data_IF_706369319234
#
_entry.id   IF_706369319234
#
_cell.length_a   1.000
_cell.length_b   1.000
_cell.length_c   1.000
_cell.angle_alpha   90.00
_cell.angle_beta   90.00
_cell.angle_gamma   90.00
#
_symmetry.space_group_name_H-M   'P 1'
#
loop_
_entity.id
_entity.type
_entity.pdbx_description
1 polymer ?
#
# COMPACT_ATOMS: atom_id res chain seq x y z
N UNK A 1 -14.04 -43.61 3.06
CA UNK A 1 -14.68 -43.15 4.20
C UNK A 1 -15.79 -42.20 3.72
N UNK A 2 -17.04 -42.69 3.93
CA UNK A 2 -18.08 -41.81 3.80
C UNK A 2 -17.85 -40.45 4.22
N UNK A 3 -18.48 -39.01 3.60
CA UNK A 3 -18.37 -38.03 3.91
C UNK A 3 -19.89 -38.15 4.88
N UNK A 4 -19.91 -38.10 6.13
CA UNK A 4 -21.12 -37.66 7.17
C UNK A 4 -21.60 -36.47 6.21
N UNK A 5 -23.01 -36.60 6.01
CA UNK A 5 -23.73 -35.57 5.63
C UNK A 5 -23.90 -34.37 6.22
N UNK A 6 -22.71 -33.73 5.64
CA UNK A 6 -22.77 -31.56 6.41
C UNK A 6 -23.10 -31.16 5.25
N UNK A 7 -23.79 -29.96 5.50
CA UNK A 7 -24.53 -29.18 4.14
C UNK A 7 -23.13 -28.47 3.90
N UNK A 8 -22.68 -28.40 2.84
CA UNK A 8 -21.83 -27.30 2.50
C UNK A 8 -21.83 -25.90 2.83
N UNK A 9 -20.95 -25.23 3.16
CA UNK A 9 -21.51 -23.52 3.35
C UNK A 9 -20.72 -23.09 1.42
N UNK A 10 -20.63 -21.99 1.53
CA UNK A 10 -20.26 -21.09 0.42
C UNK A 10 -18.93 -21.54 0.58
N UNK A 11 -18.04 -21.12 1.30
CA UNK A 11 -16.94 -21.14 1.05
C UNK A 11 -16.09 -22.89 1.58
N UNK A 12 -16.86 -23.78 1.31
CA UNK A 12 -15.87 -25.04 0.61
C UNK A 12 -16.65 -25.43 -0.49
N UNK A 13 -17.11 -24.56 -1.39
CA UNK A 13 -17.92 -24.51 -2.79
C UNK A 13 -16.00 -23.54 -3.35
N UNK A 14 -15.93 -22.82 -2.38
CA UNK A 14 -15.09 -21.95 -2.96
C UNK A 14 -13.54 -22.64 -3.26
N UNK A 15 -13.21 -23.84 -2.17
CA UNK A 15 -11.80 -24.41 -1.92
C UNK A 15 -12.04 -25.67 -3.00
N UNK A 16 -11.37 -25.57 -4.12
CA UNK A 16 -11.25 -26.34 -5.33
C UNK A 16 -11.52 -27.82 -4.88
N UNK A 17 -10.60 -28.09 -3.95
CA UNK A 17 -10.33 -29.84 -3.49
C UNK A 17 -11.71 -30.17 -3.21
N UNK A 18 -12.71 -29.61 -1.97
CA UNK A 18 -13.54 -29.86 -1.49
C UNK A 18 -14.69 -29.72 -2.29
N UNK A 19 -14.67 -28.90 -3.38
CA UNK A 19 -15.86 -29.11 -4.77
C UNK A 19 -15.53 -29.77 -5.59
N UNK A 20 -13.93 -30.59 -6.42
CA UNK A 20 -13.55 -31.56 -6.62
C UNK A 20 -14.35 -33.01 -6.24
N UNK A 21 -14.16 -33.46 -4.56
CA UNK A 21 -14.46 -34.12 -3.54
C UNK A 21 -16.31 -34.21 -4.23
N UNK A 22 -16.77 -33.16 -3.73
CA UNK A 22 -18.30 -33.04 -3.85
C UNK A 22 -18.79 -33.54 -5.15
N UNK A 23 -18.25 -32.88 -6.58
CA UNK A 23 -18.33 -33.44 -7.94
C UNK A 23 -18.53 -34.72 -8.04
N UNK A 24 -17.20 -35.25 -7.59
CA UNK A 24 -16.77 -36.82 -7.79
C UNK A 24 -17.87 -37.83 -7.20
N UNK A 25 -17.90 -37.32 -5.76
CA UNK A 25 -18.99 -38.13 -4.70
C UNK A 25 -20.60 -38.03 -5.50
N UNK A 26 -21.18 -36.48 -6.10
CA UNK A 26 -22.45 -36.30 -6.74
C UNK A 26 -22.33 -36.99 -8.01
N UNK A 27 -21.41 -37.83 -8.68
CA UNK A 27 -21.44 -38.46 -10.27
C UNK A 27 -20.87 -39.87 -11.02
N UNK A 28 -20.28 -40.07 -8.87
CA UNK A 28 -19.73 -41.39 -9.08
C UNK A 28 -20.49 -42.37 -8.09
N UNK A 29 -21.10 -43.37 -9.20
CA UNK A 29 -21.10 -44.62 -9.04
C UNK A 29 -20.38 -45.53 -10.25
N UNK A 30 -19.78 -44.40 -10.38
CA UNK A 30 -18.39 -44.44 -11.88
C UNK A 30 -17.13 -44.17 -11.26
N UNK A 31 -15.77 -44.13 -12.64
CA UNK A 31 -14.70 -43.77 -12.78
C UNK A 31 -14.82 -42.79 -13.41
N UNK A 32 -14.29 -41.66 -12.47
CA UNK A 32 -14.43 -40.16 -12.81
C UNK A 32 -12.64 -40.06 -13.67
N UNK A 33 -12.69 -39.29 -14.83
CA UNK A 33 -11.58 -38.62 -15.52
C UNK A 33 -11.70 -37.37 -14.51
N UNK A 34 -10.87 -36.88 -13.78
CA UNK A 34 -10.58 -35.36 -13.11
C UNK A 34 -9.61 -34.63 -13.94
N UNK A 35 -9.33 -34.75 -15.13
CA UNK A 35 -8.61 -34.02 -16.22
C UNK A 35 -9.73 -32.33 -16.18
N UNK A 36 -11.04 -32.92 -16.66
CA UNK A 36 -12.00 -31.62 -16.93
C UNK A 36 -12.01 -30.69 -15.62
N UNK A 37 -11.89 -31.01 -14.25
CA UNK A 37 -11.89 -30.29 -12.90
C UNK A 37 -10.86 -29.89 -12.43
N UNK A 38 -9.31 -30.62 -12.81
CA UNK A 38 -8.31 -29.81 -12.52
C UNK A 38 -7.90 -28.48 -13.87
N UNK A 39 -8.78 -28.92 -15.05
CA UNK A 39 -8.20 -27.76 -16.03
C UNK A 39 -9.91 -26.67 -15.49
N UNK A 40 -10.72 -26.66 -15.15
CA UNK A 40 -11.48 -25.92 -14.41
C UNK A 40 -10.74 -25.33 -13.29
N UNK A 41 -10.02 -25.76 -12.32
CA UNK A 41 -9.24 -25.06 -11.29
C UNK A 41 -7.59 -24.36 -12.03
N UNK A 42 -7.37 -24.57 -12.73
CA UNK A 42 -6.48 -23.69 -13.19
C UNK A 42 -6.72 -22.82 -14.31
N UNK A 43 -7.81 -22.96 -14.66
CA UNK A 43 -8.47 -21.87 -15.19
C UNK A 43 -9.49 -20.70 -14.26
N UNK A 44 -9.57 -21.22 -12.98
CA UNK A 44 -10.43 -20.13 -12.20
C UNK A 44 -8.50 -20.10 -10.81
N UNK A 45 -7.75 -20.42 -10.86
CA UNK A 45 -6.55 -19.96 -10.26
C UNK A 45 -6.03 -18.59 -10.11
N UNK A 46 -5.78 -18.16 -11.47
CA UNK A 46 -5.66 -16.87 -11.72
C UNK A 46 -6.31 -15.58 -11.56
N UNK A 47 -7.79 -15.93 -11.36
CA UNK A 47 -8.75 -14.93 -11.55
C UNK A 47 -9.20 -15.08 -9.76
N UNK A 48 -9.04 -15.91 -8.92
CA UNK A 48 -8.92 -15.51 -7.86
C UNK A 48 -7.84 -14.99 -6.88
N UNK A 49 -6.37 -15.21 -7.41
CA UNK A 49 -5.55 -14.56 -7.50
C UNK A 49 -5.80 -12.85 -7.48
N UNK A 50 -6.32 -12.36 -8.93
CA UNK A 50 -6.52 -11.45 -9.11
C UNK A 50 -7.60 -10.53 -8.57
N UNK A 51 -8.32 -11.11 -7.98
CA UNK A 51 -9.72 -10.15 -6.49
C UNK A 51 -9.07 -10.45 -5.65
N UNK A 52 -8.03 -11.36 -4.99
CA UNK A 52 -7.01 -11.19 -3.88
C UNK A 52 -6.20 -9.77 -4.15
N UNK A 53 -5.71 -9.89 -4.98
CA UNK A 53 -4.84 -8.35 -5.40
C UNK A 53 -5.39 -7.56 -5.38
N UNK A 54 -6.43 -7.00 -6.33
CA UNK A 54 -7.38 -6.21 -6.50
C UNK A 54 -7.85 -5.17 -4.93
N UNK A 55 -8.11 -6.14 -3.79
CA UNK A 55 -8.61 -5.92 -2.68
C UNK A 55 -7.71 -5.12 -1.57
N UNK A 56 -6.16 -5.62 -1.86
CA UNK A 56 -4.93 -5.06 -1.61
C UNK A 56 -4.64 -3.70 -2.37
N UNK A 57 -4.87 -3.64 -3.72
CA UNK A 57 -4.74 -2.59 -4.38
C UNK A 57 -5.48 -1.06 -4.03
N UNK A 58 -7.30 -1.79 -3.72
CA UNK A 58 -8.05 -0.67 -3.49
C UNK A 58 -7.84 -0.08 -1.76
N UNK A 59 -7.32 -1.28 -0.83
CA UNK A 59 -6.91 -0.38 0.80
C UNK A 59 -5.51 0.22 0.64
N UNK A 60 -4.59 -0.05 -0.65
CA UNK A 60 -3.39 0.40 -0.48
C UNK A 60 -3.66 2.43 -1.07
N UNK A 61 -4.87 2.33 -2.23
CA UNK A 61 -5.11 3.80 -2.38
C UNK A 61 -6.15 4.53 -1.50
N UNK A 62 -6.74 3.83 -0.80
CA UNK A 62 -7.45 4.27 0.50
C UNK A 62 -5.96 4.92 1.92
N UNK A 63 -5.23 4.33 1.61
CA UNK A 63 -4.32 4.96 2.49
C UNK A 63 -3.33 5.53 2.12
N UNK A 64 -3.02 5.68 0.44
CA UNK A 64 -2.54 7.10 -0.37
C UNK A 64 -3.06 8.50 -0.13
N UNK A 65 -4.20 8.34 -0.77
CA UNK A 65 -5.40 9.12 -0.43
C UNK A 65 -5.43 9.87 0.76
N UNK A 66 -5.49 9.15 2.14
CA UNK A 66 -5.02 9.85 3.35
C UNK A 66 -4.05 10.43 3.93
N UNK A 67 -3.02 9.94 3.41
CA UNK A 67 -1.99 10.71 3.77
C UNK A 67 -1.11 11.26 2.92
N UNK A 68 -1.87 11.37 1.92
CA UNK A 68 -1.61 12.70 0.89
C UNK A 68 -1.74 13.85 1.37
N UNK A 69 -3.21 13.98 1.77
CA UNK A 69 -3.78 14.67 2.42
C UNK A 69 -3.33 15.65 3.45
N UNK A 70 -2.85 14.60 4.55
CA UNK A 70 -2.23 15.17 5.99
C UNK A 70 -1.08 15.66 5.63
N UNK A 71 -0.39 14.78 4.74
CA UNK A 71 0.85 15.77 3.95
C UNK A 71 1.03 16.95 3.55
N UNK A 72 0.06 17.14 2.89
CA UNK A 72 -0.19 18.38 1.84
C UNK A 72 -0.49 19.34 3.30
N UNK A 73 -1.47 19.20 4.69
CA UNK A 73 -1.98 20.00 5.51
C UNK A 73 -0.72 20.28 6.35
N UNK A 74 0.27 19.00 6.54
CA UNK A 74 1.45 19.43 7.35
C UNK A 74 2.68 20.41 6.69
N UNK A 75 2.50 20.03 5.15
CA UNK A 75 3.59 20.69 4.54
C UNK A 75 3.54 22.46 4.52
N UNK A 76 2.07 22.57 4.45
CA UNK A 76 1.81 23.59 4.34
C UNK A 76 1.82 24.74 6.19
N UNK A 77 0.89 23.93 7.17
CA UNK A 77 2.07 24.22 8.69
C UNK A 77 3.30 23.95 9.04
N UNK A 78 4.17 23.31 8.29
CA UNK A 78 5.38 23.07 8.60
C UNK A 78 6.18 24.92 7.80
N UNK A 79 6.03 24.64 6.75
CA UNK A 79 6.74 26.01 6.01
C UNK A 79 6.37 27.28 7.06
N UNK A 80 5.21 27.48 7.63
CA UNK A 80 5.27 28.62 8.73
C UNK A 80 6.17 28.50 10.11
N UNK A 81 6.67 26.92 10.45
CA UNK A 81 8.04 27.52 11.02
C UNK A 81 9.32 28.18 10.34
N UNK A 82 9.28 28.51 8.90
CA UNK A 82 10.78 28.68 8.63
C UNK A 82 10.47 30.39 8.13
N UNK A 83 8.78 30.53 7.47
CA UNK A 83 8.90 31.99 7.23
C UNK A 83 8.56 32.64 8.46
N UNK A 84 7.95 32.36 9.90
CA UNK A 84 7.17 33.59 10.25
C UNK A 84 8.16 33.30 11.68
N UNK A 85 9.09 34.62 11.88
CA UNK A 85 10.19 34.57 13.22
C UNK A 85 9.53 34.13 14.66
N UNK A 86 7.78 34.48 14.70
CA UNK A 86 7.49 34.30 15.98
C UNK A 86 6.69 32.75 16.26
N UNK A 87 6.76 32.24 15.35
CA UNK A 87 6.19 30.70 15.52
C UNK A 87 6.93 29.76 16.55
N UNK A 88 6.39 29.48 17.76
CA UNK A 88 6.54 28.93 19.13
C UNK A 88 7.67 27.42 18.61
N UNK A 89 9.04 27.37 19.34
CA UNK A 89 9.81 26.57 18.94
C UNK A 89 9.35 25.09 19.00
N UNK A 90 8.25 24.95 20.08
CA UNK A 90 8.11 23.93 20.60
C UNK A 90 7.17 23.32 20.06
N UNK A 91 6.44 24.07 19.35
CA UNK A 91 5.01 23.64 17.86
C UNK A 91 6.17 23.51 16.86
N UNK A 92 7.17 23.97 16.05
CA UNK A 92 7.79 23.50 15.44
C UNK A 92 8.67 22.39 15.57
N UNK A 93 8.89 21.85 16.50
CA UNK A 93 9.93 20.64 16.87
C UNK A 93 8.63 19.80 16.93
N UNK A 94 7.41 19.90 17.38
CA UNK A 94 6.26 18.58 17.06
C UNK A 94 5.64 18.47 15.69
N UNK A 95 5.69 19.66 14.76
CA UNK A 95 5.36 19.85 13.75
C UNK A 95 6.77 19.05 12.62
N UNK A 96 8.07 19.15 13.07
CA UNK A 96 9.12 18.90 12.33
C UNK A 96 8.99 16.80 12.69
N UNK A 97 8.37 16.22 13.56
CA UNK A 97 8.17 14.96 14.10
C UNK A 97 7.61 14.46 13.20
N UNK A 98 6.03 15.52 13.63
CA UNK A 98 4.76 14.72 12.89
C UNK A 98 5.36 14.37 11.22
N UNK A 99 6.07 15.56 10.45
CA UNK A 99 6.23 15.43 9.29
C UNK A 99 7.38 14.31 8.81
N UNK A 100 8.35 14.15 9.63
CA UNK A 100 9.18 12.82 9.40
C UNK A 100 8.26 11.84 9.97
N UNK A 101 7.40 11.59 10.54
CA UNK A 101 6.73 9.97 10.61
C UNK A 101 5.48 9.88 9.42
N UNK A 102 5.09 11.05 8.59
CA UNK A 102 4.63 10.70 7.58
C UNK A 102 5.11 10.61 6.45
N UNK A 103 6.48 11.21 6.17
CA UNK A 103 7.76 11.13 5.56
C UNK A 103 8.25 9.56 4.97
N UNK A 104 8.12 9.13 6.65
CA UNK A 104 8.63 7.27 6.92
C UNK A 104 7.21 7.15 6.25
N UNK A 105 6.13 7.01 6.58
CA UNK A 105 4.55 6.60 6.58
C UNK A 105 4.90 6.30 4.55
N UNK A 106 5.03 7.99 3.85
CA UNK A 106 5.21 7.67 2.64
C UNK A 106 6.25 6.74 2.24
N UNK A 107 7.21 6.76 2.64
CA UNK A 107 8.29 5.36 2.16
C UNK A 107 7.61 4.29 2.36
N UNK A 108 7.31 3.86 3.41
CA UNK A 108 6.52 2.33 3.20
C UNK A 108 5.31 2.00 3.05
N UNK A 109 4.77 3.32 2.29
CA UNK A 109 3.68 3.22 1.50
C UNK A 109 4.18 2.63 -0.15
N UNK A 110 4.75 3.57 -0.55
CA UNK A 110 5.68 3.56 -1.79
C UNK A 110 6.13 1.95 -1.82
N UNK A 111 6.84 1.25 -0.98
CA UNK A 111 7.73 0.20 -0.99
C UNK A 111 6.90 -0.83 -1.44
N UNK A 112 5.33 -0.21 -0.61
CA UNK A 112 4.05 -1.55 -0.36
C UNK A 112 3.17 -1.55 -2.04
N UNK A 113 3.74 -0.48 -2.63
CA UNK A 113 2.78 0.14 -3.82
C UNK A 113 3.86 -0.90 -5.21
N UNK A 114 5.01 -0.75 -4.72
CA UNK A 114 6.29 -1.48 -5.48
C UNK A 114 5.74 -2.79 -5.65
N UNK A 115 5.65 -3.44 -4.43
CA UNK A 115 5.29 -5.06 -4.30
C UNK A 115 4.31 -5.11 -5.03
N UNK A 116 2.99 -4.22 -5.32
CA UNK A 116 1.68 -4.80 -5.50
C UNK A 116 1.41 -4.87 -7.39
N UNK A 117 2.41 -3.68 -7.64
CA UNK A 117 2.99 -3.47 -8.95
C UNK A 117 3.50 -4.47 -9.68
N UNK A 118 4.79 -5.30 -8.59
CA UNK A 118 5.63 -6.92 -9.17
C UNK A 118 4.32 -7.54 -8.77
N UNK A 119 3.59 -8.12 -8.17
CA UNK A 119 2.66 -9.21 -7.81
C UNK A 119 1.50 -8.87 -8.41
N UNK A 120 0.88 -7.63 -9.57
CA UNK A 120 -0.11 -7.54 -10.83
C UNK A 120 1.05 -7.92 -11.81
N UNK A 121 2.47 -7.76 -11.97
CA UNK A 121 2.54 -7.99 -12.81
C UNK A 121 3.12 -9.62 -13.48
N UNK A 122 3.24 -10.56 -11.99
CA UNK A 122 3.50 -11.59 -11.88
C UNK A 122 1.75 -12.47 -12.43
N UNK A 123 0.83 -12.01 -12.33
CA UNK A 123 -0.37 -12.56 -12.72
C UNK A 123 -0.86 -12.14 -14.17
N UNK A 124 -1.17 -13.73 -14.96
CA UNK A 124 -1.84 -13.51 -15.82
C UNK A 124 -3.16 -14.04 -16.10
N UNK A 125 -3.50 -12.93 -16.57
CA UNK A 125 -4.92 -12.38 -16.19
C UNK A 125 -5.55 -11.44 -17.44
N UNK A 126 -6.30 -11.62 -18.14
CA UNK A 126 -6.79 -11.07 -19.30
C UNK A 126 -7.75 -10.06 -18.46
N UNK A 127 -7.83 -8.99 -17.69
CA UNK A 127 -9.04 -8.20 -16.68
C UNK A 127 -8.95 -6.71 -18.11
N UNK A 128 -9.99 -6.52 -18.34
CA UNK A 128 -9.95 -5.10 -18.74
C UNK A 128 -9.98 -4.11 -17.92
N UNK A 129 -9.84 -4.04 -16.44
CA UNK A 129 -9.04 -2.89 -15.95
C UNK A 129 -8.04 -3.44 -15.25
N UNK A 130 -6.84 -4.06 -15.48
CA UNK A 130 -5.78 -4.39 -15.01
C UNK A 130 -5.00 -3.47 -15.63
N UNK A 131 -4.75 -2.83 -16.86
CA UNK A 131 -3.81 -1.83 -17.18
C UNK A 131 -4.08 -0.75 -16.75
N UNK A 132 -5.63 -0.48 -16.51
CA UNK A 132 -5.87 0.83 -15.62
C UNK A 132 -5.20 0.53 -14.28
N UNK A 133 -5.29 0.03 -13.55
CA UNK A 133 -4.75 -0.17 -12.28
C UNK A 133 -3.61 -0.14 -11.74
N UNK A 134 -2.68 -1.02 -13.05
CA UNK A 134 -1.14 -0.77 -12.91
C UNK A 134 -1.12 0.66 -13.44
N UNK A 135 -1.44 1.29 -13.88
CA UNK A 135 -1.46 2.78 -14.43
C UNK A 135 -1.61 3.53 -13.66
N UNK A 136 -2.41 3.07 -12.59
CA UNK A 136 -3.15 4.09 -11.30
C UNK A 136 -1.74 3.92 -10.45
N UNK A 137 -1.64 2.30 -10.00
CA UNK A 137 -0.10 1.77 -8.70
C UNK A 137 0.71 2.77 -9.31
N UNK A 138 1.42 2.76 -10.39
CA UNK A 138 2.87 3.59 -11.15
C UNK A 138 2.58 5.07 -10.79
N UNK A 139 1.37 5.45 -10.92
CA UNK A 139 1.12 7.05 -10.84
C UNK A 139 0.91 7.11 -9.03
N UNK A 140 0.82 6.47 -8.72
CA UNK A 140 0.49 6.33 -6.93
C UNK A 140 2.31 6.38 -6.73
N UNK A 141 2.93 5.53 -7.06
CA UNK A 141 4.19 5.11 -6.45
C UNK A 141 5.53 7.12 -7.07
N UNK A 142 5.18 7.47 -8.26
CA UNK A 142 5.50 8.69 -8.37
C UNK A 142 5.49 9.88 -7.84
N UNK A 143 3.64 10.03 -7.27
CA UNK A 143 3.35 10.87 -6.40
C UNK A 143 3.96 10.55 -5.07
N UNK A 144 3.92 9.71 -4.64
CA UNK A 144 4.90 9.10 -3.28
C UNK A 144 6.24 9.41 -3.23
N UNK A 145 7.11 9.42 -4.54
CA UNK A 145 8.52 9.77 -4.61
C UNK A 145 8.83 11.32 -4.22
N UNK A 146 7.76 12.03 -5.68
CA UNK A 146 7.85 13.21 -5.30
C UNK A 146 7.47 14.02 -4.32
N UNK A 147 6.74 13.39 -3.36
CA UNK A 147 5.94 14.36 -2.14
C UNK A 147 7.16 13.76 -0.79
N UNK A 148 7.58 12.48 -1.09
CA UNK A 148 9.15 12.54 -0.15
C UNK A 148 10.42 13.31 -0.58
N UNK A 149 10.66 13.80 -1.71
CA UNK A 149 11.60 14.41 -2.50
C UNK A 149 11.29 15.98 -1.72
N UNK A 150 10.25 16.18 -2.03
CA UNK A 150 9.71 17.76 -1.30
C UNK A 150 10.12 17.78 -0.24
N UNK A 151 9.18 17.04 0.42
CA UNK A 151 9.85 17.19 2.25
C UNK A 151 10.67 16.82 2.34
N UNK A 152 12.00 15.59 1.88
CA UNK A 152 13.02 15.76 2.26
C UNK A 152 13.87 17.03 1.96
N UNK A 153 13.58 17.56 1.17
CA UNK A 153 14.19 19.26 0.60
C UNK A 153 13.80 20.22 1.63
N UNK A 154 12.67 20.09 2.42
CA UNK A 154 12.35 21.24 3.63
C UNK A 154 12.60 20.63 5.11
N UNK A 155 12.80 19.45 5.10
CA UNK A 155 13.89 19.06 6.40
C UNK A 155 15.16 19.50 6.20
N UNK A 156 15.85 19.11 4.95
CA UNK A 156 17.49 19.23 5.02
C UNK A 156 18.07 20.89 5.26
N UNK A 157 16.44 21.80 4.78
CA UNK A 157 16.54 23.23 4.89
C UNK A 157 16.40 23.31 6.50
N UNK A 158 15.60 23.16 7.40
CA UNK A 158 15.23 23.10 8.86
C UNK A 158 16.77 22.87 9.36
N UNK A 159 17.37 21.33 8.98
CA UNK A 159 18.77 21.24 9.73
C UNK A 159 20.02 22.35 9.42
N UNK A 160 20.02 22.60 8.23
CA UNK A 160 20.79 24.01 8.00
C UNK A 160 20.55 25.14 8.91
N UNK A 161 19.20 25.36 9.14
CA UNK A 161 19.18 26.31 9.76
C UNK A 161 19.32 26.44 11.38
N UNK A 162 19.08 25.21 11.89
CA UNK A 162 19.62 24.74 13.15
C UNK A 162 21.33 25.46 13.60
N UNK A 163 21.79 24.62 12.45
CA UNK A 163 23.55 24.40 12.29
C UNK A 163 23.97 26.21 12.61
N UNK A 164 22.95 26.89 11.35
CA UNK A 164 23.58 28.62 11.37
C UNK A 164 23.00 28.95 12.84
N UNK A 165 22.00 28.95 13.63
CA UNK A 165 21.83 29.64 14.40
C UNK A 165 22.34 29.29 15.80
N UNK A 166 22.95 27.98 15.95
CA UNK A 166 23.65 27.58 17.19
C UNK A 166 25.05 28.24 17.26
N UNK A 167 25.34 28.47 15.68
CA UNK A 167 26.77 29.54 15.35
C UNK A 167 26.77 30.43 15.83
N UNK A 168 25.85 31.40 15.71
CA UNK A 168 25.81 32.66 16.28
C UNK A 168 25.26 32.85 17.72
N UNK A 169 24.99 32.05 18.84
CA UNK A 169 25.27 32.29 19.99
C UNK A 169 25.75 32.44 20.80
N UNK A 170 27.15 31.55 20.05
CA UNK A 170 28.57 31.27 20.74
C UNK A 170 29.41 32.57 20.58
N UNK A 171 29.35 33.54 20.01
CA UNK A 171 30.13 34.49 20.15
C UNK A 171 29.70 35.53 21.10
N UNK A 172 29.25 35.94 21.59
CA UNK A 172 28.23 36.75 22.30
C UNK A 172 28.94 36.28 24.10
N UNK A 173 29.62 35.93 24.07
CA UNK A 173 29.93 35.08 26.12
C UNK A 173 31.14 35.59 26.29
N UNK A 174 31.91 36.33 25.58
CA UNK A 174 32.62 36.89 26.16
C UNK A 174 32.99 38.52 25.23
N UNK A 175 32.70 39.45 26.16
CA UNK A 175 32.16 40.97 26.30
C UNK A 175 32.49 41.02 27.74
#
# INVERSE_FOLDING_TARGET
MSMEERELTVEDLLDPDTLLLYVADFFLGKSLNLNPLLDLRDFCMPLVQYDKWWDKVAETLEKFETLQRELYHLNVNYVFCFEEPRYPESTCKRLRRRFEAHVKGAQKLKARVEELIKEGEDLDVVRRNYEHLMARLAWVRNNLSRAIEEAQKLLAKDEARETEGDSAEGVVAQG
#
